data_IF_530445605675
#
_entry.id   IF_530445605675
#
_cell.length_a   1.000
_cell.length_b   1.000
_cell.length_c   1.000
_cell.angle_alpha   90.00
_cell.angle_beta   90.00
_cell.angle_gamma   90.00
#
_symmetry.space_group_name_H-M   'P 1'
#
loop_
_entity.id
_entity.type
_entity.pdbx_description
1 polymer ?
#
# COMPACT_ATOMS: atom_id res chain seq x y z
N UNK A 1 3.89 32.19 -1.57
CA UNK A 1 3.37 33.00 -0.42
C UNK A 1 2.76 32.45 0.31
N UNK A 2 3.55 31.52 1.76
CA UNK A 2 2.63 30.56 2.06
C UNK A 2 3.61 30.05 3.39
N UNK A 3 5.03 30.26 3.87
CA UNK A 3 5.27 30.38 5.15
C UNK A 3 4.71 31.31 6.37
N UNK A 4 4.38 32.27 6.04
CA UNK A 4 4.54 33.79 7.32
C UNK A 4 3.32 33.39 8.05
N UNK A 5 2.07 32.24 7.65
CA UNK A 5 1.51 31.93 9.12
C UNK A 5 1.55 30.80 9.84
N UNK A 6 2.61 30.45 9.84
CA UNK A 6 3.18 29.33 10.87
C UNK A 6 3.72 30.60 12.48
N UNK A 7 3.96 31.63 11.81
CA UNK A 7 4.84 32.61 12.76
C UNK A 7 3.65 33.55 13.84
N UNK A 8 2.64 33.69 13.65
CA UNK A 8 1.68 34.40 13.96
C UNK A 8 0.86 33.96 15.39
N UNK A 9 0.84 32.48 15.96
CA UNK A 9 0.18 32.10 16.70
C UNK A 9 1.44 31.75 18.13
N UNK A 10 1.59 32.51 19.01
CA UNK A 10 2.02 32.56 20.68
C UNK A 10 2.28 31.07 20.80
N UNK A 11 2.52 30.07 20.10
CA UNK A 11 2.58 29.06 20.77
C UNK A 11 3.90 28.93 21.67
N UNK A 12 4.41 28.24 22.23
CA UNK A 12 5.48 27.96 22.68
C UNK A 12 6.65 27.38 22.09
N UNK A 13 7.65 27.95 21.73
CA UNK A 13 9.19 27.68 20.89
C UNK A 13 9.07 25.90 21.20
N UNK A 14 8.77 25.59 22.12
CA UNK A 14 8.83 23.80 22.27
C UNK A 14 7.48 22.94 22.01
N UNK A 15 6.64 23.65 21.69
CA UNK A 15 5.43 22.89 20.68
C UNK A 15 5.81 23.23 19.30
N UNK A 16 6.26 24.24 18.72
CA UNK A 16 6.90 24.55 17.64
C UNK A 16 7.74 23.34 16.96
N UNK A 17 9.02 23.30 17.64
CA UNK A 17 9.83 22.06 18.03
C UNK A 17 9.80 20.99 17.48
N UNK A 18 8.64 20.39 19.24
CA UNK A 18 8.20 19.31 18.61
C UNK A 18 7.18 18.81 17.67
N UNK A 19 6.42 19.64 17.03
CA UNK A 19 5.87 19.50 15.90
C UNK A 19 6.45 19.19 14.39
N UNK A 20 7.74 20.01 14.51
CA UNK A 20 8.36 19.93 13.78
C UNK A 20 9.27 18.29 13.17
N UNK A 21 9.56 17.73 14.84
CA UNK A 21 10.04 16.66 15.27
C UNK A 21 9.03 15.48 14.73
N UNK A 22 7.96 16.14 15.43
CA UNK A 22 6.74 14.59 15.12
C UNK A 22 6.75 14.47 13.14
N UNK A 23 6.71 16.00 12.89
CA UNK A 23 6.43 15.82 11.18
C UNK A 23 7.64 15.09 10.50
N UNK A 24 9.23 15.57 10.78
CA UNK A 24 10.13 14.83 10.40
C UNK A 24 10.01 12.92 10.59
N UNK A 25 9.68 12.72 12.03
CA UNK A 25 9.19 11.25 12.42
C UNK A 25 8.56 10.54 11.57
N UNK A 26 7.52 10.91 11.22
CA UNK A 26 6.37 10.46 10.61
C UNK A 26 6.74 10.51 9.02
N UNK A 27 7.93 11.42 8.66
CA UNK A 27 8.06 11.51 7.06
C UNK A 27 8.83 10.22 7.24
N UNK A 28 10.13 10.00 7.91
CA UNK A 28 11.44 9.03 7.69
C UNK A 28 10.32 7.88 7.83
N UNK A 29 9.42 7.83 9.09
CA UNK A 29 8.13 6.50 8.66
C UNK A 29 7.28 5.94 7.51
N UNK A 30 7.19 6.71 7.13
CA UNK A 30 6.72 6.60 5.77
C UNK A 30 7.58 6.51 4.87
N UNK A 31 8.62 6.99 4.45
CA UNK A 31 9.93 6.70 3.92
C UNK A 31 10.30 5.41 3.67
N UNK A 32 10.49 4.96 5.11
CA UNK A 32 11.28 3.60 5.34
C UNK A 32 9.64 2.40 5.28
N UNK A 33 9.02 2.63 5.10
CA UNK A 33 7.92 2.01 5.10
C UNK A 33 7.97 1.74 3.62
N UNK A 34 7.44 3.00 2.58
CA UNK A 34 6.71 3.05 1.48
C UNK A 34 7.56 2.76 0.65
N UNK A 35 8.76 3.67 0.54
CA UNK A 35 10.07 3.41 -0.16
C UNK A 35 10.87 2.69 -0.42
N UNK A 36 11.45 2.11 0.98
CA UNK A 36 12.62 1.17 1.44
C UNK A 36 12.23 -0.14 1.41
N UNK A 37 11.02 -0.90 1.83
CA UNK A 37 10.60 -1.64 2.11
C UNK A 37 11.58 -2.28 3.28
N UNK A 38 11.58 -1.56 4.45
CA UNK A 38 12.24 -1.54 5.45
C UNK A 38 11.33 -2.59 6.50
N UNK A 39 10.15 -1.94 6.34
CA UNK A 39 9.72 -2.90 7.69
C UNK A 39 9.06 -3.97 7.15
N UNK A 40 8.82 -5.18 8.26
CA UNK A 40 8.35 -6.16 8.58
C UNK A 40 7.42 -6.42 8.14
N UNK A 41 5.96 -5.81 7.78
CA UNK A 41 4.87 -5.60 7.27
C UNK A 41 4.38 -6.01 5.67
N UNK A 42 6.19 -5.06 4.66
CA UNK A 42 6.11 -5.07 3.66
C UNK A 42 5.32 -6.47 2.85
N UNK A 43 5.17 -6.08 1.90
CA UNK A 43 4.54 -7.63 1.18
C UNK A 43 5.85 -7.64 0.37
N UNK A 44 5.89 -9.14 0.31
CA UNK A 44 7.18 -9.94 -0.47
C UNK A 44 6.89 -10.44 -1.38
N UNK A 45 5.36 -11.54 -1.76
CA UNK A 45 5.10 -12.32 -2.28
C UNK A 45 3.70 -12.11 -2.53
N UNK A 46 2.98 -12.05 -3.66
CA UNK A 46 1.49 -12.52 -4.25
C UNK A 46 1.24 -13.43 -5.03
N UNK A 47 -0.13 -14.04 -4.34
CA UNK A 47 -0.34 -15.15 -4.29
C UNK A 47 -1.96 -14.97 -5.29
N UNK A 48 -2.34 -15.30 -5.86
CA UNK A 48 -3.47 -16.02 -6.26
C UNK A 48 -4.40 -17.51 -6.45
N UNK A 49 -4.88 -17.53 -4.96
CA UNK A 49 -5.88 -19.03 -4.98
C UNK A 49 -6.16 -19.78 -6.29
N UNK A 50 -6.44 -20.70 -6.37
CA UNK A 50 -7.55 -21.54 -7.11
C UNK A 50 -8.97 -20.75 -6.53
N UNK A 51 -9.45 -20.57 -5.55
CA UNK A 51 -10.52 -19.60 -5.34
C UNK A 51 -10.95 -18.20 -5.53
N UNK A 52 -9.64 -17.74 -6.28
CA UNK A 52 -9.74 -16.34 -6.99
C UNK A 52 -9.67 -15.90 -5.90
N UNK A 53 -8.74 -15.64 -4.86
CA UNK A 53 -8.67 -14.84 -3.47
C UNK A 53 -6.91 -14.31 -3.87
N UNK A 54 -6.76 -13.33 -3.70
CA UNK A 54 -5.35 -12.50 -3.35
C UNK A 54 -4.88 -13.03 -1.81
N UNK A 55 -3.82 -13.42 -1.76
CA UNK A 55 -3.14 -13.47 -0.34
C UNK A 55 -1.89 -13.23 -1.00
N UNK A 56 -1.72 -12.05 0.17
CA UNK A 56 -0.18 -11.57 -0.01
C UNK A 56 0.39 -12.43 1.70
N UNK A 57 1.87 -12.84 0.99
CA UNK A 57 2.95 -12.90 2.02
C UNK A 57 3.51 -11.71 2.55
N UNK A 58 3.76 -11.53 3.37
CA UNK A 58 4.74 -10.10 4.50
C UNK A 58 6.48 -10.89 4.50
N UNK A 59 7.25 -9.82 4.69
CA UNK A 59 8.68 -9.76 5.13
C UNK A 59 8.47 -10.97 6.30
N UNK A 60 7.60 -10.46 7.13
CA UNK A 60 7.28 -11.55 8.37
C UNK A 60 7.03 -12.72 8.69
N UNK A 61 6.90 -13.35 7.04
CA UNK A 61 5.94 -14.56 6.70
C UNK A 61 4.92 -15.09 7.14
N UNK A 62 4.28 -13.35 7.50
CA UNK A 62 2.86 -14.05 7.75
C UNK A 62 1.76 -13.81 6.31
N UNK A 63 1.09 -14.26 5.92
CA UNK A 63 0.69 -14.58 5.18
C UNK A 63 -1.35 -14.03 5.58
N UNK A 64 -1.54 -12.77 4.74
CA UNK A 64 -2.51 -11.63 5.02
C UNK A 64 -3.72 -12.96 3.61
N UNK A 65 -4.34 -13.33 3.82
CA UNK A 65 -5.41 -14.41 2.92
C UNK A 65 -6.73 -13.30 3.27
N UNK A 66 -7.54 -13.66 1.83
CA UNK A 66 -8.52 -13.36 1.68
C UNK A 66 -8.68 -11.66 1.81
N UNK A 67 -7.85 -11.43 0.87
CA UNK A 67 -7.95 -9.76 0.35
C UNK A 67 -9.24 -9.26 -0.99
N UNK A 68 -9.46 -8.34 -0.26
CA UNK A 68 -10.33 -8.08 -1.56
C UNK A 68 -9.61 -6.70 -2.58
N UNK A 69 -9.62 -6.52 -3.52
CA UNK A 69 -9.22 -5.63 -4.32
C UNK A 69 -10.16 -4.26 -3.92
N UNK A 70 -9.53 -3.65 -4.33
CA UNK A 70 -10.26 -1.57 -4.45
C UNK A 70 -10.21 -1.57 -5.93
N UNK A 71 -11.05 -1.23 -6.29
CA UNK A 71 -11.65 -0.93 -7.65
C UNK A 71 -10.78 0.39 -8.23
N UNK A 72 -10.22 1.27 -7.49
CA UNK A 72 -8.78 2.26 -7.85
C UNK A 72 -7.55 1.24 -8.55
N UNK A 73 -7.67 -0.18 -8.43
CA UNK A 73 -6.54 -1.03 -8.63
C UNK A 73 -6.65 -0.46 -10.25
N UNK A 74 -4.84 -0.39 -11.07
CA UNK A 74 -4.66 0.21 -12.00
C UNK A 74 -3.69 -0.71 -12.52
N UNK A 75 -3.90 -1.02 -13.61
CA UNK A 75 -3.24 -2.16 -14.54
C UNK A 75 -2.68 -1.28 -15.88
N UNK A 76 -1.36 -1.08 -15.73
CA UNK A 76 -0.63 -0.10 -17.33
C UNK A 76 0.31 -1.33 -17.76
N UNK A 77 0.53 -1.31 -18.68
CA UNK A 77 1.87 -2.22 -19.56
C UNK A 77 2.73 -1.82 -18.91
N UNK A 78 3.45 -0.34 -18.30
CA UNK A 78 4.75 -0.02 -17.83
C UNK A 78 4.19 -0.20 -15.72
N UNK A 79 2.78 -0.16 -15.38
CA UNK A 79 3.13 0.04 -14.20
C UNK A 79 1.76 -0.67 -13.91
N UNK A 80 1.86 -1.85 -12.39
CA UNK A 80 0.49 -2.20 -12.03
C UNK A 80 0.53 -1.79 -10.55
N UNK A 81 -0.73 -1.01 -10.67
CA UNK A 81 -1.20 -0.41 -8.74
C UNK A 81 -1.94 -1.32 -8.38
N UNK A 82 -1.63 -1.99 -7.40
CA UNK A 82 -2.60 -3.13 -6.62
C UNK A 82 -2.91 -2.57 -5.44
N UNK A 83 -4.10 -2.11 -5.67
CA UNK A 83 -4.77 -1.75 -4.02
C UNK A 83 -5.91 -2.99 -3.14
N UNK A 84 -5.52 -2.82 -2.59
CA UNK A 84 -5.82 -3.84 -1.23
C UNK A 84 -6.35 -3.92 0.00
N UNK A 85 -7.59 -4.62 0.39
CA UNK A 85 -7.85 -4.12 1.93
C UNK A 85 -8.20 -5.57 2.46
N UNK A 86 -7.89 -5.84 3.60
CA UNK A 86 -8.28 -7.16 4.39
C UNK A 86 -9.85 -7.12 4.33
N UNK A 87 -10.27 -7.95 3.81
CA UNK A 87 -11.99 -8.42 4.12
C UNK A 87 -12.34 -8.35 5.84
N UNK A 88 -12.16 -8.85 6.74
CA UNK A 88 -12.27 -9.12 8.01
C UNK A 88 -11.52 -7.80 8.80
N UNK A 89 -10.79 -6.48 7.97
CA UNK A 89 -10.40 -5.26 9.06
C UNK A 89 -11.53 -4.68 9.67
N UNK A 90 -11.21 -4.47 10.92
CA UNK A 90 -11.58 -3.62 11.96
C UNK A 90 -11.65 -2.43 11.11
N UNK A 91 -13.08 -1.55 11.53
CA UNK A 91 -13.31 -0.24 10.57
C UNK A 91 -12.02 0.84 10.72
N UNK A 92 -10.90 0.78 11.26
CA UNK A 92 -10.04 1.60 11.65
C UNK A 92 -8.58 1.06 10.43
N UNK A 93 -8.91 0.14 10.42
CA UNK A 93 -8.23 -0.72 9.29
C UNK A 93 -8.23 -1.11 7.64
N UNK A 94 -9.88 -0.88 7.42
CA UNK A 94 -10.57 -0.36 6.56
C UNK A 94 -9.88 0.80 5.90
N UNK A 95 -9.77 1.86 6.91
CA UNK A 95 -9.58 3.23 6.59
C UNK A 95 -8.24 3.64 5.70
N UNK A 96 -7.70 2.18 6.05
CA UNK A 96 -5.73 2.33 5.67
C UNK A 96 -6.08 1.33 4.69
N UNK A 97 -5.65 2.03 3.21
CA UNK A 97 -6.09 1.23 2.14
C UNK A 97 -4.13 1.14 2.21
N UNK A 98 -4.02 -0.42 1.63
CA UNK A 98 -2.63 -0.89 1.17
C UNK A 98 -2.39 -0.66 -0.73
N UNK A 99 -1.53 0.17 -1.18
CA UNK A 99 -0.81 0.48 -2.29
C UNK A 99 -0.15 -0.71 -2.51
N UNK A 100 0.00 -1.72 -3.52
CA UNK A 100 1.31 -1.77 -3.93
C UNK A 100 1.77 -1.52 -5.09
N UNK A 101 2.86 -1.01 -5.99
CA UNK A 101 3.25 -0.65 -6.99
C UNK A 101 4.46 -1.83 -7.29
N UNK A 102 3.56 -2.46 -8.46
CA UNK A 102 4.64 -3.25 -8.90
C UNK A 102 5.12 -3.07 -10.51
N UNK A 103 6.53 -3.26 -10.86
CA UNK A 103 7.06 -2.68 -12.26
C UNK A 103 7.30 -3.82 -12.76
N UNK A 104 7.06 -3.82 -14.60
CA UNK A 104 7.59 -5.15 -15.30
C UNK A 104 8.35 -5.65 -14.71
N UNK A 105 9.89 -4.57 -15.05
CA UNK A 105 11.37 -5.28 -14.37
C UNK A 105 11.50 -5.99 -13.15
N UNK A 106 10.56 -5.87 -12.14
CA UNK A 106 11.12 -5.86 -10.79
C UNK A 106 10.20 -7.50 -10.50
N UNK A 107 10.15 -8.17 -11.64
CA UNK A 107 9.58 -9.44 -11.58
C UNK A 107 9.38 -10.32 -12.94
N UNK A 108 9.14 -11.91 -12.55
CA UNK A 108 9.70 -12.50 -13.62
C UNK A 108 8.05 -11.89 -14.91
N UNK A 109 8.78 -12.25 -16.43
CA UNK A 109 7.83 -11.17 -16.80
C UNK A 109 6.15 -12.16 -17.48
N UNK A 110 6.43 -13.67 -17.09
CA UNK A 110 5.25 -14.63 -17.13
C UNK A 110 4.58 -14.38 -15.99
N UNK A 111 5.29 -14.49 -14.62
CA UNK A 111 4.46 -14.39 -13.38
C UNK A 111 3.52 -12.83 -13.57
N UNK A 112 4.48 -11.78 -14.42
CA UNK A 112 3.20 -10.27 -14.54
C UNK A 112 2.20 -10.37 -15.28
N UNK A 113 2.88 -11.61 -16.34
CA UNK A 113 1.85 -11.54 -17.51
C UNK A 113 0.18 -12.10 -16.64
N UNK A 114 0.78 -13.18 -15.78
CA UNK A 114 -0.47 -14.21 -15.68
C UNK A 114 -1.68 -12.91 -14.58
N UNK A 115 -0.80 -12.63 -13.49
CA UNK A 115 -0.91 -11.34 -12.63
C UNK A 115 -1.74 -10.47 -13.48
N UNK A 116 -1.44 -9.79 -14.25
CA UNK A 116 -2.09 -8.61 -15.29
C UNK A 116 -3.81 -9.12 -15.97
N UNK A 117 -4.00 -10.73 -16.06
CA UNK A 117 -5.24 -11.32 -17.36
C UNK A 117 -5.55 -11.76 -15.78
N UNK A 118 -5.34 -12.00 -14.84
CA UNK A 118 -6.10 -12.07 -13.11
C UNK A 118 -6.82 -10.98 -13.05
N UNK A 119 -6.15 -9.91 -13.34
CA UNK A 119 -7.06 -8.39 -12.33
C UNK A 119 -7.89 -8.15 -13.66
N UNK A 120 -7.43 -8.34 -14.76
CA UNK A 120 -8.33 -8.19 -15.93
C UNK A 120 -9.83 -8.54 -16.12
N UNK A 121 -9.69 -9.84 -15.82
CA UNK A 121 -10.90 -10.97 -16.35
C UNK A 121 -11.00 -11.56 -14.95
N UNK A 122 -10.29 -11.99 -14.22
CA UNK A 122 -10.72 -12.75 -13.01
C UNK A 122 -11.27 -12.40 -12.14
N UNK A 123 -11.02 -10.57 -11.94
CA UNK A 123 -11.74 -10.21 -10.94
C UNK A 123 -13.57 -9.92 -11.36
N UNK A 124 -13.37 -9.54 -12.74
CA UNK A 124 -14.96 -9.37 -13.64
C UNK A 124 -16.23 -10.66 -12.96
N UNK A 125 -15.14 -11.94 -12.67
CA UNK A 125 -16.89 -13.36 -12.17
C UNK A 125 -17.14 -12.51 -11.02
N UNK A 126 -16.59 -11.76 -9.97
CA UNK A 126 -17.15 -11.67 -8.47
C UNK A 126 -18.14 -10.64 -8.15
N UNK A 127 -18.35 -9.73 -9.06
CA UNK A 127 -19.23 -8.49 -9.33
C UNK A 127 -20.69 -8.62 -10.05
N UNK A 128 -20.86 -10.19 -10.49
CA UNK A 128 -21.86 -10.75 -10.97
C UNK A 128 -23.05 -11.29 -9.63
#
# INVERSE_FOLDING_TARGET
MSSWLVCLAPLSFVIQCLSLLLIWLVAIYVMAGAGLHLLPWSPVALHVNAKNQLNITRKDGQSLSDLSLNGDSIVTPWLTILQFRPKDAIYWQRLLNHSVLILPDSTDAQSFRQLRVWMLWGQRDKVR
#
